data_IF_281951335166
#
_entry.id   IF_281951335166
#
_cell.length_a   1.000
_cell.length_b   1.000
_cell.length_c   1.000
_cell.angle_alpha   90.00
_cell.angle_beta   90.00
_cell.angle_gamma   90.00
#
_symmetry.space_group_name_H-M   'P 1'
#
loop_
_entity.id
_entity.type
_entity.pdbx_description
1 polymer ?
#
# COMPACT_ATOMS: atom_id res chain seq x y z
N UNK A 1 1.74 12.05 8.90
CA UNK A 1 1.70 11.18 8.29
C UNK A 1 -0.04 11.06 7.08
N UNK A 2 -0.08 11.06 5.76
CA UNK A 2 -1.25 10.43 5.58
C UNK A 2 -1.35 9.22 5.08
N UNK A 3 -0.02 8.32 5.26
CA UNK A 3 -0.04 6.53 4.91
C UNK A 3 1.21 5.87 5.77
N UNK A 4 0.90 4.76 6.17
CA UNK A 4 1.32 3.68 6.73
C UNK A 4 1.52 3.01 6.17
N UNK A 5 3.24 2.47 6.16
CA UNK A 5 3.53 1.02 5.35
C UNK A 5 3.14 -0.09 5.77
N UNK A 6 2.91 -0.91 7.21
CA UNK A 6 2.57 -1.76 7.08
C UNK A 6 1.37 -2.18 8.22
N UNK A 7 0.87 -0.77 8.42
CA UNK A 7 -0.35 -0.82 9.02
C UNK A 7 -1.70 -0.30 8.35
N UNK A 8 -2.85 -0.95 8.68
CA UNK A 8 -3.90 -0.22 8.37
C UNK A 8 -4.87 0.70 8.99
N UNK A 9 -5.59 1.52 8.01
CA UNK A 9 -5.92 2.87 8.67
C UNK A 9 -7.32 3.21 8.18
N UNK A 10 -8.30 3.88 8.81
CA UNK A 10 -9.50 4.64 8.28
C UNK A 10 -8.72 5.67 7.31
N UNK A 11 -9.21 5.76 6.18
CA UNK A 11 -9.32 7.11 5.35
C UNK A 11 -9.61 8.14 5.63
N UNK A 12 -9.20 9.13 5.35
CA UNK A 12 -9.65 10.65 5.33
C UNK A 12 -9.94 10.84 3.46
N UNK A 13 -11.33 11.81 3.94
CA UNK A 13 -11.51 12.65 2.61
C UNK A 13 -11.63 13.97 3.10
N UNK A 14 -11.23 15.33 1.71
CA UNK A 14 -11.30 15.91 1.70
C UNK A 14 -9.82 17.06 2.19
N UNK A 15 -8.87 16.06 1.96
CA UNK A 15 -7.53 17.04 2.13
C UNK A 15 -7.29 17.74 1.64
N UNK A 16 -6.65 19.19 1.91
CA UNK A 16 -6.85 20.17 1.05
C UNK A 16 -5.44 20.62 1.06
N UNK A 17 -4.06 21.22 0.24
CA UNK A 17 -2.84 21.83 0.41
C UNK A 17 -2.91 23.02 -0.52
N UNK A 18 -2.08 24.16 -0.03
CA UNK A 18 -1.57 25.07 -1.16
C UNK A 18 -0.59 24.76 -2.14
N UNK A 19 -0.51 24.77 -3.30
CA UNK A 19 0.30 24.59 -4.51
C UNK A 19 1.31 25.46 -4.44
N UNK A 20 2.78 25.35 -4.33
CA UNK A 20 3.64 26.29 -5.10
C UNK A 20 3.45 27.30 -5.98
N UNK A 21 2.79 28.41 -5.59
CA UNK A 21 3.00 29.76 -7.04
C UNK A 21 4.14 30.47 -6.83
N UNK A 22 5.08 30.29 -8.05
CA UNK A 22 6.09 31.13 -8.07
C UNK A 22 6.02 32.46 -8.31
N UNK A 23 4.53 33.21 -9.32
CA UNK A 23 4.29 34.41 -9.43
C UNK A 23 3.76 35.40 -8.47
N UNK A 24 3.44 34.57 -6.78
CA UNK A 24 3.11 35.01 -5.46
C UNK A 24 4.29 35.21 -4.71
N UNK A 25 4.03 35.97 -3.59
CA UNK A 25 4.79 35.69 -2.20
C UNK A 25 4.98 34.56 -1.48
N UNK A 26 6.10 34.05 -0.99
CA UNK A 26 6.09 32.98 -0.44
C UNK A 26 4.93 32.45 0.70
N UNK A 27 4.46 33.55 1.26
CA UNK A 27 3.44 33.53 2.28
C UNK A 27 2.21 32.98 1.82
N UNK A 28 1.93 33.15 0.18
CA UNK A 28 0.93 32.67 -0.07
C UNK A 28 0.90 31.45 0.07
N UNK A 29 1.88 30.33 -0.03
CA UNK A 29 1.80 29.28 -0.39
C UNK A 29 2.52 27.97 0.59
N UNK A 30 3.28 28.83 1.46
CA UNK A 30 3.99 28.31 2.65
C UNK A 30 2.73 28.30 3.80
N UNK A 31 2.19 27.11 4.02
CA UNK A 31 1.21 26.88 4.50
C UNK A 31 0.58 25.32 4.67
N UNK A 32 0.69 24.63 5.63
CA UNK A 32 0.57 23.14 5.90
C UNK A 32 -0.83 22.37 5.06
N UNK A 33 -0.75 21.13 4.63
CA UNK A 33 -1.86 20.94 4.87
C UNK A 33 -2.79 20.92 5.84
N UNK A 34 -4.14 20.79 4.98
CA UNK A 34 -5.04 20.88 5.85
C UNK A 34 -6.00 19.32 5.97
N UNK A 35 -6.02 18.65 6.98
CA UNK A 35 -6.75 17.25 7.15
C UNK A 35 -8.25 17.54 6.82
N UNK A 36 -8.81 16.83 6.28
CA UNK A 36 -10.31 16.45 5.80
C UNK A 36 -10.63 15.45 6.81
N UNK A 37 -11.87 14.91 6.30
CA UNK A 37 -13.00 14.44 7.64
C UNK A 37 -12.56 13.05 7.35
N UNK A 38 -12.80 12.15 8.80
CA UNK A 38 -12.13 10.89 8.96
C UNK A 38 -13.70 10.16 7.65
N UNK A 39 -13.45 8.70 7.72
CA UNK A 39 -13.78 7.96 6.73
C UNK A 39 -14.37 6.98 7.86
N UNK A 40 -15.46 5.83 7.25
CA UNK A 40 -15.22 4.40 7.46
C UNK A 40 -14.45 3.04 6.37
N UNK A 41 -14.13 4.07 5.56
CA UNK A 41 -12.96 2.86 4.83
C UNK A 41 -11.65 2.75 5.26
N UNK A 42 -11.47 1.21 4.92
CA UNK A 42 -10.45 0.73 5.55
C UNK A 42 -8.83 1.32 4.42
N UNK A 43 -8.10 1.82 4.40
CA UNK A 43 -6.91 1.27 3.94
C UNK A 43 -5.93 0.26 4.08
N UNK A 44 -5.75 -0.51 3.30
CA UNK A 44 -4.58 -1.56 3.33
C UNK A 44 -3.76 -1.10 2.23
N UNK A 45 -2.86 -0.53 3.05
CA UNK A 45 -1.40 0.32 2.17
C UNK A 45 -0.92 -0.26 1.18
N UNK A 46 -1.31 0.33 0.08
CA UNK A 46 -0.17 -0.26 -1.05
C UNK A 46 1.14 0.85 -1.12
N UNK A 47 1.84 -0.18 -1.77
CA UNK A 47 3.56 0.60 -1.42
C UNK A 47 4.50 -0.04 -2.99
N UNK A 48 4.71 1.51 -3.36
CA UNK A 48 6.21 1.27 -4.70
C UNK A 48 6.93 0.11 -4.22
N UNK A 49 7.75 0.15 -2.91
CA UNK A 49 8.53 -0.84 -2.94
C UNK A 49 8.04 -2.13 -2.81
N UNK A 50 6.91 -2.20 -2.46
CA UNK A 50 6.31 -4.06 -3.09
C UNK A 50 5.06 -3.72 -4.28
N UNK A 51 5.46 -3.46 -4.86
CA UNK A 51 5.12 -3.46 -6.15
C UNK A 51 6.40 -3.82 -7.39
N UNK A 52 5.63 -5.45 -8.25
CA UNK A 52 6.49 -6.10 -9.09
C UNK A 52 6.65 -4.88 -10.40
N UNK A 53 5.70 -4.33 -10.92
CA UNK A 53 5.52 -3.82 -12.27
C UNK A 53 6.78 -2.64 -12.45
N UNK A 54 6.91 -1.48 -11.66
CA UNK A 54 8.02 -0.30 -11.85
C UNK A 54 9.11 -0.90 -12.10
N UNK A 55 9.89 -1.98 -11.22
CA UNK A 55 11.12 -2.18 -11.61
C UNK A 55 11.44 -2.97 -12.56
N UNK A 56 10.82 -3.70 -12.99
CA UNK A 56 10.62 -5.13 -13.60
C UNK A 56 9.53 -5.33 -15.03
N UNK A 57 8.97 -4.60 -15.50
CA UNK A 57 8.12 -4.13 -16.55
C UNK A 57 9.14 -2.70 -17.23
N UNK A 58 9.46 -3.15 -18.94
CA UNK A 58 9.64 -2.54 -19.56
C UNK A 58 8.70 -1.81 -20.48
N UNK A 59 8.13 -0.13 -20.57
CA UNK A 59 7.23 0.14 -21.11
C UNK A 59 7.59 1.44 -21.94
N UNK A 60 7.78 1.50 -23.41
CA UNK A 60 8.43 1.93 -24.24
C UNK A 60 8.37 3.15 -24.24
N UNK A 61 6.90 3.30 -23.71
CA UNK A 61 6.35 4.82 -23.89
C UNK A 61 6.18 5.80 -22.72
N UNK A 62 7.43 5.18 -21.59
CA UNK A 62 7.40 5.94 -20.43
C UNK A 62 8.84 6.40 -19.79
N UNK A 63 8.90 7.67 -20.17
CA UNK A 63 10.23 8.12 -19.95
C UNK A 63 10.58 7.67 -18.69
N UNK A 64 9.73 7.48 -17.13
CA UNK A 64 10.53 7.20 -16.28
C UNK A 64 10.44 5.48 -15.96
N UNK A 65 10.34 4.37 -17.10
CA UNK A 65 9.66 3.03 -17.09
C UNK A 65 11.67 2.33 -16.92
N UNK A 66 11.38 1.89 -16.23
CA UNK A 66 12.69 0.76 -16.36
C UNK A 66 12.29 -0.60 -16.54
N UNK A 67 12.43 -1.79 -16.17
CA UNK A 67 11.92 -3.02 -16.78
C UNK A 67 13.49 -3.99 -16.70
N UNK A 68 14.35 -3.77 -16.21
CA UNK A 68 15.69 -4.38 -16.09
C UNK A 68 16.01 -4.25 -14.94
N UNK A 69 15.80 -3.89 -13.59
CA UNK A 69 16.09 -4.11 -12.29
C UNK A 69 16.02 -5.97 -12.08
N UNK A 70 17.22 -6.21 -11.35
CA UNK A 70 17.71 -7.49 -11.25
C UNK A 70 16.71 -8.22 -9.97
N UNK A 71 15.64 -9.23 -10.83
CA UNK A 71 14.98 -9.40 -9.39
C UNK A 71 14.87 -10.15 -8.09
N UNK A 72 16.69 -10.43 -7.70
CA UNK A 72 17.44 -10.49 -6.73
C UNK A 72 17.45 -9.18 -6.06
N UNK A 73 17.59 -7.90 -6.32
CA UNK A 73 17.48 -7.15 -5.81
C UNK A 73 16.27 -6.59 -5.09
N UNK A 74 14.95 -6.63 -5.97
CA UNK A 74 14.17 -6.80 -5.89
C UNK A 74 13.44 -7.87 -4.70
N UNK A 75 13.83 -9.26 -4.41
CA UNK A 75 13.49 -9.84 -3.70
C UNK A 75 14.07 -9.25 -2.01
N UNK A 76 15.42 -8.81 -2.35
CA UNK A 76 16.46 -8.91 -0.95
C UNK A 76 15.40 -7.65 -0.13
N UNK A 77 15.09 -6.36 -1.06
CA UNK A 77 14.28 -5.44 -0.65
C UNK A 77 13.04 -5.82 -0.01
N UNK A 78 12.15 -7.12 -0.55
CA UNK A 78 10.86 -6.95 -0.08
C UNK A 78 11.51 -8.12 1.63
N UNK A 79 11.98 -8.94 1.28
CA UNK A 79 12.51 -9.69 2.53
C UNK A 79 12.88 -8.73 3.44
N UNK A 80 13.56 -7.35 3.44
CA UNK A 80 14.40 -6.81 4.40
C UNK A 80 13.05 -5.57 5.04
N UNK A 81 11.80 -5.68 4.18
CA UNK A 81 10.83 -4.97 4.74
C UNK A 81 10.27 -6.01 5.40
N UNK A 82 10.00 -7.14 4.90
CA UNK A 82 8.94 -8.14 5.89
C UNK A 82 9.82 -8.12 7.06
N UNK A 83 11.11 -8.62 7.11
CA UNK A 83 12.28 -8.76 8.21
C UNK A 83 12.08 -7.53 9.63
N UNK A 84 12.10 -6.38 8.73
CA UNK A 84 12.19 -4.84 9.61
C UNK A 84 10.68 -5.37 10.34
N UNK A 85 9.40 -5.13 9.86
CA UNK A 85 8.18 -5.26 10.43
C UNK A 85 7.95 -6.58 11.06
N UNK A 86 8.35 -7.48 11.05
CA UNK A 86 8.43 -8.84 12.16
C UNK A 86 9.31 -8.84 13.46
N UNK A 87 10.47 -7.81 13.04
CA UNK A 87 11.34 -7.52 14.41
C UNK A 87 10.48 -6.21 15.16
N UNK A 88 9.88 -5.36 14.19
CA UNK A 88 9.91 -4.29 15.69
C UNK A 88 7.95 -3.89 15.62
N UNK A 89 7.14 -5.13 14.77
CA UNK A 89 6.04 -4.78 15.12
C UNK A 89 5.04 -5.96 15.26
N UNK A 90 4.28 -5.98 16.70
CA UNK A 90 3.54 -7.14 17.40
C UNK A 90 2.55 -7.28 16.31
N UNK A 91 1.50 -6.62 15.23
CA UNK A 91 0.91 -6.86 14.15
C UNK A 91 0.81 -6.31 13.14
N UNK A 92 1.62 -6.49 11.86
CA UNK A 92 1.21 -6.32 11.00
C UNK A 92 0.66 -6.56 9.64
N UNK A 93 0.25 -6.23 8.56
CA UNK A 93 -0.22 -6.37 7.16
C UNK A 93 1.16 -6.26 6.11
N UNK A 94 1.50 -7.25 4.95
CA UNK A 94 2.43 -6.98 4.20
C UNK A 94 1.88 -7.12 2.77
N UNK A 95 0.96 -6.41 2.30
CA UNK A 95 0.28 -6.92 1.28
C UNK A 95 0.90 -6.30 -0.23
N UNK A 96 1.66 -7.57 -1.00
CA UNK A 96 2.20 -7.48 -1.95
C UNK A 96 1.42 -7.46 -3.23
N UNK A 97 1.91 -5.93 -4.15
CA UNK A 97 1.17 -6.24 -5.42
C UNK A 97 1.37 -6.66 -6.50
N UNK A 98 1.01 -7.22 -6.80
CA UNK A 98 1.94 -8.18 -8.24
C UNK A 98 1.42 -8.46 -9.68
N UNK A 99 1.73 -8.35 -10.61
CA UNK A 99 1.13 -8.16 -11.98
C UNK A 99 1.16 -10.04 -12.76
N UNK A 100 0.26 -10.55 -13.08
CA UNK A 100 0.53 -11.53 -14.04
C UNK A 100 1.54 -11.21 -14.70
N UNK A 101 1.44 -9.67 -15.98
CA UNK A 101 2.42 -9.33 -16.74
C UNK A 101 3.76 -9.61 -16.34
N UNK A 102 3.87 -9.62 -15.24
CA UNK A 102 5.59 -9.62 -14.66
C UNK A 102 5.67 -10.73 -13.60
N UNK A 103 5.22 -11.14 -12.59
CA UNK A 103 5.38 -12.18 -11.80
C UNK A 103 4.74 -13.34 -12.81
N UNK A 104 4.13 -13.14 -13.62
CA UNK A 104 4.61 -14.60 -14.50
C UNK A 104 5.50 -14.82 -15.22
N UNK A 105 6.40 -14.28 -14.90
CA UNK A 105 7.92 -14.50 -15.79
C UNK A 105 8.53 -15.27 -15.05
N UNK A 106 9.33 -17.01 -15.71
CA UNK A 106 10.10 -17.45 -14.72
C UNK A 106 11.07 -17.23 -14.41
N UNK A 107 11.81 -15.94 -14.11
CA UNK A 107 12.47 -15.49 -13.36
C UNK A 107 11.80 -14.65 -11.88
N UNK A 108 10.69 -14.05 -12.39
CA UNK A 108 10.11 -13.64 -11.12
C UNK A 108 9.26 -14.88 -10.68
N UNK A 109 8.75 -15.63 -10.96
CA UNK A 109 8.08 -16.93 -10.66
C UNK A 109 9.15 -17.11 -9.56
N UNK A 110 10.97 -17.63 -9.72
CA UNK A 110 11.46 -18.45 -8.93
C UNK A 110 11.71 -17.29 -7.63
N UNK A 111 11.59 -15.52 -7.79
CA UNK A 111 11.31 -14.96 -7.07
C UNK A 111 10.85 -15.13 -5.36
N UNK A 112 9.26 -15.14 -5.92
CA UNK A 112 7.92 -15.37 -5.27
C UNK A 112 8.07 -16.70 -4.65
N UNK A 113 8.92 -17.68 -4.96
CA UNK A 113 8.87 -18.82 -4.85
C UNK A 113 10.19 -18.80 -3.05
N UNK A 114 11.03 -17.84 -3.56
CA UNK A 114 12.06 -17.53 -2.11
C UNK A 114 11.28 -16.67 -1.53
N UNK A 115 10.65 -15.26 -1.65
CA UNK A 115 10.04 -15.05 -0.66
C UNK A 115 8.63 -15.81 -0.08
N UNK A 116 8.22 -16.69 -0.54
CA UNK A 116 7.04 -17.42 0.20
C UNK A 116 7.71 -18.53 1.26
N UNK A 117 9.10 -19.11 0.85
CA UNK A 117 9.36 -19.91 1.53
C UNK A 117 10.15 -19.39 2.46
N UNK A 118 10.50 -18.24 2.47
CA UNK A 118 11.28 -17.36 3.55
C UNK A 118 9.72 -16.58 4.63
N UNK A 119 9.54 -16.17 4.49
CA UNK A 119 8.07 -15.62 4.96
C UNK A 119 7.29 -17.20 5.99
N UNK A 120 6.95 -18.14 4.81
CA UNK A 120 7.05 -19.42 5.62
C UNK A 120 7.49 -20.20 7.15
N UNK A 121 9.01 -19.41 7.30
CA UNK A 121 9.66 -19.69 8.35
C UNK A 121 9.45 -18.96 9.71
N UNK A 122 8.44 -18.12 9.60
CA UNK A 122 8.47 -17.04 10.88
C UNK A 122 6.66 -17.76 11.59
N UNK A 123 6.71 -17.67 12.53
CA UNK A 123 5.68 -17.98 13.36
C UNK A 123 4.57 -17.16 13.58
N UNK A 124 3.79 -17.29 13.76
CA UNK A 124 2.50 -15.95 13.96
C UNK A 124 2.04 -15.29 12.29
N UNK A 125 2.66 -15.69 11.23
CA UNK A 125 2.34 -15.90 9.62
C UNK A 125 0.74 -16.05 8.87
N UNK A 126 0.10 -15.36 8.97
CA UNK A 126 -0.97 -16.08 8.04
C UNK A 126 -1.36 -15.47 7.21
N UNK A 127 -1.54 -16.41 5.53
CA UNK A 127 -2.05 -15.69 4.24
C UNK A 127 -3.26 -15.77 4.39
N UNK A 128 -3.45 -14.14 4.00
CA UNK A 128 -5.21 -14.12 3.51
C UNK A 128 -5.53 -13.31 2.53
N UNK A 129 -6.58 -12.99 2.69
CA UNK A 129 -7.25 -12.06 1.45
C UNK A 129 -7.59 -10.39 2.20
N UNK A 130 -7.23 -9.59 1.48
CA UNK A 130 -7.35 -8.17 1.67
C UNK A 130 -8.84 -7.97 2.30
N UNK A 131 -10.16 -8.84 1.91
CA UNK A 131 -11.03 -8.71 2.31
C UNK A 131 -11.06 -9.39 4.21
N UNK A 132 -10.21 -10.27 4.20
CA UNK A 132 -9.90 -10.92 5.09
C UNK A 132 -9.44 -9.79 6.33
N UNK A 133 -8.03 -9.28 5.72
CA UNK A 133 -7.46 -8.16 6.31
C UNK A 133 -8.29 -7.31 7.16
N UNK A 134 -9.41 -6.40 6.12
CA UNK A 134 -10.10 -5.59 6.35
C UNK A 134 -11.05 -5.80 7.15
N UNK A 135 -11.68 -7.34 7.36
CA UNK A 135 -12.58 -7.53 8.34
C UNK A 135 -12.48 -7.82 9.75
N UNK A 136 -10.71 -8.18 9.76
CA UNK A 136 -10.19 -8.32 10.68
C UNK A 136 -9.81 -7.12 11.81
N UNK A 137 -9.50 -5.86 10.79
CA UNK A 137 -9.31 -4.52 11.37
C UNK A 137 -10.35 -3.68 11.71
N UNK A 138 -11.62 -3.44 11.02
CA UNK A 138 -13.03 -3.43 11.52
C UNK A 138 -13.47 -4.31 12.63
N UNK A 139 -12.64 -5.20 13.12
CA UNK A 139 -13.42 -6.31 14.24
C UNK A 139 -12.87 -5.94 14.96
N UNK A 140 -11.44 -4.98 15.33
CA UNK A 140 -10.52 -4.89 16.52
C UNK A 140 -10.79 -2.85 16.34
N UNK A 141 -10.97 -2.44 15.71
CA UNK A 141 -10.51 -1.09 15.19
C UNK A 141 -11.97 -0.18 15.12
N UNK A 142 -12.26 0.83 15.56
CA UNK A 142 -13.97 1.91 15.68
C UNK A 142 -13.27 3.10 14.89
N UNK A 143 -13.79 3.70 13.34
CA UNK A 143 -13.88 5.08 13.13
C UNK A 143 -13.54 5.68 13.28
N UNK A 144 -13.26 7.20 13.47
CA UNK A 144 -13.40 8.05 14.48
C UNK A 144 -14.89 8.31 14.62
N UNK A 145 -15.30 8.74 15.94
CA UNK A 145 -16.34 9.53 16.36
C UNK A 145 -16.86 10.54 14.72
N UNK A 146 -18.23 10.20 13.86
CA UNK A 146 -18.47 11.42 13.31
C UNK A 146 -17.76 11.34 11.78
N UNK A 147 -17.22 10.37 11.55
CA UNK A 147 -16.66 9.29 10.41
C UNK A 147 -17.40 8.86 9.10
N UNK A 148 -17.15 9.64 8.28
CA UNK A 148 -18.20 9.14 6.85
C UNK A 148 -18.09 8.17 6.84
N UNK A 149 -19.84 7.24 7.06
CA UNK A 149 -19.30 5.78 6.84
C UNK A 149 -19.55 5.21 5.38
N UNK A 150 -18.86 4.63 4.16
CA UNK A 150 -19.15 4.34 2.67
C UNK A 150 -20.93 3.81 2.99
N UNK A 151 -21.26 4.20 1.88
CA UNK A 151 -22.60 3.43 1.19
C UNK A 151 -22.72 1.78 1.32
N UNK A 152 -23.82 1.37 1.68
CA UNK A 152 -24.59 0.18 1.91
C UNK A 152 -24.05 -0.63 1.20
N UNK A 153 -23.19 -1.94 0.91
CA UNK A 153 -23.65 -2.75 -0.16
C UNK A 153 -24.30 -2.77 -1.00
N UNK A 154 -23.85 -3.04 -2.56
CA UNK A 154 -25.03 -2.98 -3.56
C UNK A 154 -25.64 -1.66 -3.63
N UNK A 155 -25.76 -0.67 -3.32
CA UNK A 155 -26.01 0.74 -3.48
C UNK A 155 -25.95 1.09 -4.69
N UNK A 156 -25.17 1.20 -5.41
CA UNK A 156 -24.72 1.05 -6.91
C UNK A 156 -25.21 0.49 -7.94
N UNK A 157 -26.02 -0.69 -7.43
CA UNK A 157 -26.84 -1.55 -8.38
C UNK A 157 -28.11 -1.25 -8.44
N UNK A 158 -28.55 -0.15 -7.44
CA UNK A 158 -30.46 -0.10 -7.33
C UNK A 158 -29.89 1.76 -8.09
N UNK A 159 -29.27 1.81 -9.15
CA UNK A 159 -29.45 2.23 -10.30
C UNK A 159 -29.90 2.33 -11.45
#
# INVERSE_FOLDING_TARGET
>A
MSHHDCEMYWLRVGDTWTKIDYSQKAETWMKPLIKGLPTGLVEIPASWYIDDLPPMMFIKKAPNSYGWVNPRDVEELWLDHFDYFYENYDEFCFPMTIHPDVSGRPHVLKMHQRIIDHINKHGGVEWVTFEQMSDEFKSKNTPEEGAMMPAPAGEILKK
#
